data_IF_156205369769
#
_entry.id   IF_156205369769
#
_cell.length_a   1.000
_cell.length_b   1.000
_cell.length_c   1.000
_cell.angle_alpha   90.00
_cell.angle_beta   90.00
_cell.angle_gamma   90.00
#
_symmetry.space_group_name_H-M   'P 1'
#
loop_
_entity.id
_entity.type
_entity.pdbx_description
1 polymer ?
#
# COMPACT_ATOMS: atom_id res chain seq x y z
N UNK A 1 -10.38 -13.16 -5.16
CA UNK A 1 -9.04 -11.85 -4.75
C UNK A 1 -10.46 -11.50 -6.08
N UNK A 2 -10.92 -9.83 -5.95
CA UNK A 2 -12.13 -8.99 -6.84
C UNK A 2 -11.29 -7.73 -7.06
N UNK A 3 -11.26 -7.24 -8.17
CA UNK A 3 -10.48 -5.94 -8.63
C UNK A 3 -11.32 -4.84 -8.77
N UNK A 4 -11.16 -3.70 -8.57
CA UNK A 4 -12.09 -2.39 -8.10
C UNK A 4 -11.31 -1.50 -8.83
N UNK A 5 -12.14 -0.93 -10.32
CA UNK A 5 -11.60 -0.08 -11.16
C UNK A 5 -12.08 1.39 -10.52
N UNK A 6 -10.74 2.12 -10.81
CA UNK A 6 -11.51 3.77 -9.85
C UNK A 6 -10.68 4.76 -11.13
N UNK A 7 -11.25 5.54 -11.00
CA UNK A 7 -10.98 7.09 -11.83
C UNK A 7 -10.31 7.50 -10.81
N UNK A 8 -8.93 8.45 -11.37
CA UNK A 8 -7.99 8.99 -10.24
C UNK A 8 -8.90 10.36 -9.15
N UNK A 9 -9.31 10.92 -9.90
CA UNK A 9 -10.18 11.94 -9.00
C UNK A 9 -10.86 11.45 -7.70
N UNK A 10 -11.58 9.84 -7.98
CA UNK A 10 -12.34 9.66 -6.68
C UNK A 10 -11.34 8.96 -5.94
N UNK A 11 -9.87 8.30 -6.38
CA UNK A 11 -8.95 7.31 -5.76
C UNK A 11 -9.03 7.82 -3.90
N UNK A 12 -8.98 8.99 -3.97
CA UNK A 12 -8.86 9.72 -2.31
C UNK A 12 -9.90 9.70 -1.76
N UNK A 13 -11.72 10.07 -2.38
CA UNK A 13 -12.32 9.49 -1.56
C UNK A 13 -12.73 8.34 -1.11
N UNK A 14 -12.18 7.18 -1.97
CA UNK A 14 -12.69 6.13 -1.87
C UNK A 14 -11.20 5.45 -0.66
N UNK A 15 -10.13 5.78 -0.52
CA UNK A 15 -8.79 5.44 0.31
C UNK A 15 -9.21 5.76 1.26
N UNK A 16 -10.28 6.92 2.03
CA UNK A 16 -10.71 7.82 3.20
C UNK A 16 -12.06 7.02 3.54
N UNK A 17 -12.37 7.06 2.73
CA UNK A 17 -14.01 5.77 2.68
C UNK A 17 -13.79 4.51 3.66
N UNK A 18 -12.47 3.77 3.05
CA UNK A 18 -12.13 2.02 3.35
C UNK A 18 -10.77 2.00 4.69
N UNK A 19 -10.72 3.38 4.69
CA UNK A 19 -9.66 4.07 6.61
C UNK A 19 -7.89 3.76 5.47
N UNK A 20 -7.65 3.45 4.34
CA UNK A 20 -6.45 2.86 4.29
C UNK A 20 -6.13 4.50 4.58
N UNK A 21 -4.70 4.50 5.51
CA UNK A 21 -4.18 5.42 6.00
C UNK A 21 -3.20 6.20 5.26
N UNK A 22 -2.56 7.29 4.53
CA UNK A 22 -1.37 7.30 4.24
C UNK A 22 -0.20 7.17 5.25
N UNK A 23 0.91 6.66 4.76
CA UNK A 23 2.04 7.17 5.21
C UNK A 23 2.51 8.40 4.88
N UNK A 24 3.16 9.15 5.65
CA UNK A 24 4.04 10.12 5.12
C UNK A 24 3.04 11.66 4.77
N UNK A 25 4.05 12.92 5.38
CA UNK A 25 3.30 14.48 4.86
C UNK A 25 2.77 13.81 3.63
N UNK A 26 2.25 15.20 3.13
CA UNK A 26 1.74 15.81 1.87
C UNK A 26 2.88 16.77 1.29
N UNK A 27 3.85 16.20 0.43
CA UNK A 27 4.47 17.24 -0.60
C UNK A 27 4.07 18.00 -1.23
N UNK A 28 3.35 18.44 -0.64
CA UNK A 28 2.42 19.65 -1.50
C UNK A 28 2.19 19.56 -3.09
N UNK A 29 3.02 18.61 -3.81
CA UNK A 29 2.98 18.09 -5.32
C UNK A 29 2.25 17.51 -5.32
N UNK A 30 2.55 16.39 -5.44
CA UNK A 30 1.71 14.81 -5.45
C UNK A 30 0.46 14.69 -4.71
N UNK A 31 -0.77 14.01 -6.25
CA UNK A 31 -2.26 14.30 -5.46
C UNK A 31 -1.96 13.00 -3.74
N UNK A 32 -2.82 13.20 -2.91
CA UNK A 32 -2.38 12.71 -1.79
C UNK A 32 -2.90 11.55 -1.77
N UNK A 33 -3.97 10.63 -2.62
CA UNK A 33 -4.04 9.36 -2.85
C UNK A 33 -3.45 8.91 -4.21
N UNK A 34 -2.91 7.56 -4.02
CA UNK A 34 -2.64 7.02 -5.02
C UNK A 34 -2.56 5.61 -5.27
N UNK A 35 -3.17 4.68 -6.22
CA UNK A 35 -3.09 3.62 -6.64
C UNK A 35 -1.29 2.90 -6.21
N UNK A 36 -1.01 2.50 -5.37
CA UNK A 36 -2.03 0.65 -5.18
C UNK A 36 -2.47 1.13 -3.56
N UNK A 37 -3.68 0.05 -3.88
CA UNK A 37 -3.96 0.10 -2.21
C UNK A 37 -5.02 -1.38 -2.25
N UNK A 38 -4.61 -2.16 -1.08
CA UNK A 38 -5.90 -3.28 -1.12
C UNK A 38 -6.42 -2.98 0.36
N UNK A 39 -7.49 -3.90 0.19
CA UNK A 39 -8.49 -3.93 1.39
C UNK A 39 -8.49 -5.40 1.55
N UNK A 40 -7.90 -6.03 3.08
CA UNK A 40 -8.15 -7.58 3.14
C UNK A 40 -9.25 -7.42 4.12
N UNK A 41 -10.05 -8.41 3.50
CA UNK A 41 -11.36 -8.55 4.30
C UNK A 41 -11.00 -9.68 5.41
N UNK A 42 -10.02 -10.45 5.31
CA UNK A 42 -9.63 -11.29 6.29
C UNK A 42 -9.30 -10.83 7.81
N UNK A 43 -8.25 -9.67 7.39
CA UNK A 43 -7.97 -8.68 8.72
C UNK A 43 -8.67 -7.81 8.86
N UNK A 44 -9.28 -7.02 8.14
CA UNK A 44 -9.79 -5.49 8.14
C UNK A 44 -9.14 -4.85 8.10
N UNK A 45 -7.74 -5.34 7.32
CA UNK A 45 -7.03 -3.76 7.09
C UNK A 45 -7.08 -3.31 5.89
N UNK A 46 -6.95 -1.89 5.34
CA UNK A 46 -6.85 -1.34 4.05
C UNK A 46 -5.24 -0.35 4.41
N UNK A 47 -4.06 -1.22 3.12
CA UNK A 47 -2.90 -0.71 3.17
C UNK A 47 -2.71 0.05 1.86
N UNK A 48 -2.63 1.38 1.62
CA UNK A 48 -1.99 2.13 0.87
C UNK A 48 -0.56 2.08 0.48
N UNK A 49 0.29 2.57 -0.35
CA UNK A 49 1.68 2.74 -0.63
C UNK A 49 2.07 0.97 -1.32
N UNK A 50 2.79 0.92 -2.38
CA UNK A 50 3.33 -0.74 -2.72
C UNK A 50 4.25 -1.04 -1.67
N UNK A 51 5.11 -0.61 -1.01
CA UNK A 51 6.33 -1.02 -0.30
C UNK A 51 5.53 -1.42 0.96
N UNK A 52 4.66 -0.72 1.41
CA UNK A 52 3.84 -0.54 2.87
C UNK A 52 2.84 -2.21 2.24
N UNK A 53 2.57 -2.63 1.38
CA UNK A 53 1.42 -3.58 0.84
C UNK A 53 2.31 -4.80 0.92
N UNK A 54 3.29 -4.78 0.35
CA UNK A 54 4.51 -5.76 0.16
C UNK A 54 4.78 -6.35 1.29
N UNK A 55 4.99 -5.38 2.69
CA UNK A 55 5.57 -5.81 3.96
C UNK A 55 4.42 -6.36 4.86
N UNK A 56 3.38 -5.81 4.79
CA UNK A 56 1.76 -6.39 5.00
C UNK A 56 1.57 -7.90 4.68
N UNK A 57 1.90 -7.71 3.86
CA UNK A 57 1.82 -9.49 2.70
C UNK A 57 2.57 -10.32 2.82
N UNK A 58 3.66 -9.61 3.88
CA UNK A 58 4.89 -11.01 3.92
C UNK A 58 5.12 -11.33 5.44
N UNK A 59 4.79 -10.44 5.91
CA UNK A 59 4.03 -10.58 7.68
C UNK A 59 2.79 -11.20 7.72
N UNK A 60 1.39 -11.13 7.15
CA UNK A 60 0.41 -11.77 7.36
C UNK A 60 -0.01 -12.58 7.20
N UNK A 61 1.07 -12.87 5.86
CA UNK A 61 0.94 -13.94 4.82
C UNK A 61 2.23 -14.73 4.81
N UNK A 62 2.94 -15.43 5.94
CA UNK A 62 4.32 -15.94 5.99
C UNK A 62 4.44 -17.34 4.85
N UNK A 63 3.10 -18.13 4.33
CA UNK A 63 3.07 -19.16 3.82
C UNK A 63 3.32 -19.31 2.31
N UNK A 64 2.82 -18.04 1.52
CA UNK A 64 2.91 -17.72 0.57
C UNK A 64 4.12 -17.61 0.32
N UNK A 65 5.13 -17.45 0.63
CA UNK A 65 7.09 -17.11 0.44
C UNK A 65 7.00 -15.74 0.73
N UNK A 66 7.87 -15.16 0.89
CA UNK A 66 8.23 -13.21 0.37
C UNK A 66 8.21 -12.35 -0.82
N UNK A 67 7.58 -11.84 -0.53
CA UNK A 67 7.56 -10.73 -1.92
C UNK A 67 8.68 -9.71 -2.07
N UNK A 68 8.92 -9.57 -0.37
CA UNK A 68 10.15 -8.90 -0.32
C UNK A 68 11.25 -9.91 -0.72
N UNK A 69 12.44 -9.81 -1.79
CA UNK A 69 13.51 -10.72 -1.44
C UNK A 69 14.13 -10.51 -0.20
N UNK A 70 14.52 -11.90 0.56
CA UNK A 70 15.04 -11.95 2.24
C UNK A 70 16.31 -11.04 2.36
N UNK A 71 16.74 -9.80 3.24
CA UNK A 71 17.80 -9.69 3.25
C UNK A 71 18.30 -7.97 2.15
N UNK A 72 16.55 -7.49 1.49
CA UNK A 72 16.92 -6.45 0.73
C UNK A 72 15.59 -5.16 1.12
N UNK A 73 15.23 -5.56 2.05
CA UNK A 73 14.32 -4.37 2.81
C UNK A 73 15.19 -2.95 2.97
N UNK A 74 16.11 -3.00 3.26
CA UNK A 74 17.04 -1.68 3.22
C UNK A 74 16.85 -1.02 1.86
N UNK A 75 17.40 -1.91 1.37
CA UNK A 75 17.86 -1.51 0.03
C UNK A 75 16.69 -0.71 -0.63
N UNK A 76 15.14 -1.67 -0.65
CA UNK A 76 14.25 -1.39 -1.32
C UNK A 76 13.44 -0.03 -0.51
N UNK A 77 13.88 0.39 0.66
CA UNK A 77 13.42 1.73 1.39
C UNK A 77 14.47 2.78 1.29
N UNK A 78 15.84 2.50 0.78
CA UNK A 78 16.81 3.41 0.55
C UNK A 78 16.28 4.34 -0.75
N UNK A 79 15.42 3.39 -2.14
CA UNK A 79 14.78 3.53 -3.24
C UNK A 79 13.33 4.56 -3.39
N UNK A 80 12.87 4.39 -1.86
CA UNK A 80 11.38 4.67 -1.56
C UNK A 80 11.67 6.13 -1.50
N UNK A 81 12.45 6.37 -0.49
CA UNK A 81 12.79 7.84 0.41
C UNK A 81 13.62 8.97 -1.01
N UNK A 82 13.60 8.51 -2.28
CA UNK A 82 15.00 9.13 -3.02
C UNK A 82 13.96 9.79 -4.10
#
# INVERSE_FOLDING_TARGET
FSTVYVEIPDVEALAKKIGASRTGEPDGVSPEYMMPIIQDHSTGAAVFNSLAIAAYLDETYPSSGPVIPVGTMTRQLAFTDA
#
